data_IF_809010149308
#
_entry.id   IF_809010149308
#
_cell.length_a   1.000
_cell.length_b   1.000
_cell.length_c   1.000
_cell.angle_alpha   90.00
_cell.angle_beta   90.00
_cell.angle_gamma   90.00
#
_symmetry.space_group_name_H-M   'P 1'
#
loop_
_entity.id
_entity.type
_entity.pdbx_description
1 polymer ?
#
# COMPACT_ATOMS: atom_id res chain seq x y z
N UNK A 1 -5.55 -22.04 8.60
CA UNK A 1 -6.77 -21.66 7.65
C UNK A 1 -6.35 -20.84 6.25
N UNK A 2 -7.06 -21.33 5.07
CA UNK A 2 -7.12 -20.61 3.91
C UNK A 2 -7.12 -19.41 3.92
N UNK A 3 -6.03 -18.05 3.26
CA UNK A 3 -6.47 -16.77 3.07
C UNK A 3 -7.55 -16.47 2.38
N UNK A 4 -8.65 -15.35 3.09
CA UNK A 4 -9.28 -14.83 2.00
C UNK A 4 -9.25 -13.43 1.64
N UNK A 5 -10.29 -13.17 0.43
CA UNK A 5 -9.86 -11.70 -0.19
C UNK A 5 -9.87 -10.69 0.75
N UNK A 6 -11.02 -10.55 1.79
CA UNK A 6 -10.81 -9.50 2.76
C UNK A 6 -9.86 -9.89 3.83
N UNK A 7 -8.97 -10.40 3.92
CA UNK A 7 -7.67 -10.33 4.31
C UNK A 7 -6.56 -9.74 4.04
N UNK A 8 -6.84 -9.87 2.55
CA UNK A 8 -5.92 -8.45 1.71
C UNK A 8 -6.41 -6.73 2.10
N UNK A 9 -4.83 -6.12 1.99
CA UNK A 9 -5.14 -4.48 1.86
C UNK A 9 -4.30 -4.44 0.88
N UNK A 10 -4.60 -3.38 0.51
CA UNK A 10 -3.53 -2.70 -1.06
C UNK A 10 -3.64 -1.40 -0.90
N UNK A 11 -2.49 -0.92 -0.45
CA UNK A 11 -2.08 0.75 0.06
C UNK A 11 -1.14 1.15 -0.79
N UNK A 12 -1.66 2.67 -0.92
CA UNK A 12 -0.74 4.10 -1.94
C UNK A 12 -0.89 4.91 -1.33
N UNK A 13 0.05 5.74 -1.02
CA UNK A 13 -0.13 6.84 -0.17
C UNK A 13 -1.07 8.24 -1.03
N UNK A 14 -1.08 7.61 -2.58
CA UNK A 14 -1.92 8.95 -3.40
C UNK A 14 -3.28 8.33 -3.96
N UNK A 15 -4.19 9.08 -3.57
CA UNK A 15 -5.61 8.22 -3.92
C UNK A 15 -5.56 7.88 -5.83
N UNK A 16 -4.78 8.52 -6.40
CA UNK A 16 -4.50 8.56 -7.91
C UNK A 16 -4.16 7.00 -8.50
N UNK A 17 -3.14 6.31 -7.27
CA UNK A 17 -2.91 5.07 -7.61
C UNK A 17 -4.12 4.02 -7.35
N UNK A 18 -4.39 4.28 -6.17
CA UNK A 18 -5.86 3.29 -5.65
C UNK A 18 -7.08 3.04 -6.47
N UNK A 19 -7.16 4.08 -6.82
CA UNK A 19 -8.48 4.30 -8.19
C UNK A 19 -7.60 2.64 -9.56
N UNK A 20 -6.98 3.62 -9.97
CA UNK A 20 -6.20 2.28 -11.17
C UNK A 20 -6.09 1.09 -10.40
N UNK A 21 -5.61 0.75 -9.65
CA UNK A 21 -5.85 -0.59 -8.74
C UNK A 21 -7.00 -1.18 -8.72
N UNK A 22 -7.71 -0.85 -7.94
CA UNK A 22 -9.14 -1.32 -8.00
C UNK A 22 -10.04 -1.48 -8.85
N UNK A 23 -9.62 -0.39 -10.30
CA UNK A 23 -10.32 -1.10 -11.73
C UNK A 23 -9.35 -2.03 -12.51
N UNK A 24 -7.89 -2.57 -12.00
CA UNK A 24 -7.29 -3.60 -12.57
C UNK A 24 -7.90 -4.87 -11.77
N UNK A 25 -8.46 -5.02 -10.51
CA UNK A 25 -8.78 -6.21 -9.93
C UNK A 25 -9.71 -6.77 -10.67
N UNK A 26 -9.11 -8.23 -10.63
CA UNK A 26 -9.93 -9.44 -11.19
C UNK A 26 -11.58 -9.26 -10.58
N UNK A 27 -12.61 -9.81 -11.50
CA UNK A 27 -13.95 -9.27 -10.77
C UNK A 27 -14.11 -9.96 -9.36
N UNK A 28 -13.63 -11.34 -9.53
CA UNK A 28 -14.06 -12.22 -7.96
C UNK A 28 -13.07 -11.22 -7.10
N UNK A 29 -12.30 -10.83 -6.99
CA UNK A 29 -11.75 -9.98 -5.73
C UNK A 29 -12.21 -8.52 -5.65
N UNK A 30 -13.50 -8.25 -6.01
CA UNK A 30 -14.47 -7.12 -6.07
C UNK A 30 -15.64 -7.22 -5.59
N UNK A 31 -15.77 -8.51 -4.83
CA UNK A 31 -17.29 -9.44 -4.48
C UNK A 31 -17.41 -8.33 -2.73
N UNK A 32 -19.00 -7.77 -2.82
CA UNK A 32 -18.91 -7.04 -1.88
C UNK A 32 -18.88 -7.64 -0.61
N UNK A 33 -18.87 -9.13 -0.35
CA UNK A 33 -19.22 -9.74 0.64
C UNK A 33 -17.52 -10.10 1.59
N UNK A 34 -16.59 -10.12 0.14
CA UNK A 34 -15.58 -10.84 0.34
C UNK A 34 -14.28 -10.18 -0.99
N UNK A 35 -14.03 -9.19 -0.61
CA UNK A 35 -13.17 -8.06 -1.66
C UNK A 35 -11.72 -7.92 -1.38
N UNK A 36 -10.81 -7.67 -1.81
CA UNK A 36 -9.32 -6.96 -1.20
C UNK A 36 -9.77 -5.74 -1.41
N UNK A 37 -9.11 -4.77 0.18
CA UNK A 37 -9.54 -3.64 0.58
C UNK A 37 -8.56 -2.67 0.01
N UNK A 38 -9.42 -1.41 0.03
CA UNK A 38 -8.21 -0.87 -1.13
C UNK A 38 -7.98 0.54 -0.23
N UNK A 39 -7.21 1.33 -0.05
CA UNK A 39 -7.33 2.45 1.15
C UNK A 39 -5.91 3.20 1.32
N UNK A 40 -6.11 4.26 1.71
CA UNK A 40 -4.85 4.95 1.55
C UNK A 40 -3.63 5.06 3.01
N UNK A 41 -2.29 5.50 2.84
CA UNK A 41 -1.98 5.46 4.24
C UNK A 41 -2.58 6.26 5.57
N UNK A 42 -3.26 7.28 5.56
CA UNK A 42 -3.93 7.78 6.24
C UNK A 42 -4.95 6.84 6.88
N UNK A 43 -5.32 6.41 6.03
CA UNK A 43 -6.70 5.66 6.40
C UNK A 43 -6.54 3.78 6.99
N UNK A 44 -4.97 3.34 6.86
CA UNK A 44 -4.80 2.68 7.63
C UNK A 44 -4.22 2.46 9.00
N UNK A 45 -4.50 4.29 9.30
CA UNK A 45 -4.00 4.00 11.10
C UNK A 45 -5.28 3.63 11.63
N UNK A 46 -4.59 2.73 12.54
CA UNK A 46 -5.93 2.00 13.49
C UNK A 46 -6.26 1.22 13.03
N UNK A 47 -6.13 0.55 11.08
CA UNK A 47 -6.72 -0.31 10.68
C UNK A 47 -5.15 -1.81 10.32
N UNK A 48 -6.08 -2.86 10.74
CA UNK A 48 -4.79 -4.05 10.55
C UNK A 48 -5.82 -5.01 9.94
N UNK A 49 -4.76 -5.79 8.78
CA UNK A 49 -4.72 -6.74 7.80
C UNK A 49 -4.37 -8.17 8.19
N UNK A 50 -4.29 -9.25 7.50
CA UNK A 50 -3.34 -10.72 7.50
C UNK A 50 -2.58 -9.96 6.83
N UNK A 51 -2.29 -9.75 5.77
CA UNK A 51 -1.30 -9.25 4.70
C UNK A 51 -1.35 -7.85 3.86
N UNK A 52 -0.63 -7.19 3.97
CA UNK A 52 -0.47 -6.16 3.08
C UNK A 52 0.09 -6.18 1.78
N UNK A 53 -0.60 -5.28 0.82
CA UNK A 53 0.30 -5.26 -0.38
C UNK A 53 0.55 -3.45 -0.02
N UNK A 54 1.76 -3.10 -0.39
CA UNK A 54 1.92 -1.46 -0.15
C UNK A 54 3.14 -0.59 -1.51
N UNK A 55 2.57 0.18 -1.63
CA UNK A 55 3.24 0.69 -3.16
C UNK A 55 4.38 1.65 -2.01
N UNK A 56 5.60 1.93 -2.14
CA UNK A 56 6.72 2.35 -1.55
C UNK A 56 6.55 4.27 -2.00
N UNK A 57 6.27 5.24 -0.61
CA UNK A 57 5.80 6.21 -0.73
C UNK A 57 6.51 6.90 -2.03
N UNK A 58 7.96 7.10 -1.64
CA UNK A 58 8.81 7.51 -2.98
C UNK A 58 8.39 6.61 -4.49
N UNK A 59 7.83 6.09 -4.57
CA UNK A 59 7.70 5.00 -5.66
C UNK A 59 6.99 6.22 -6.82
N UNK A 60 6.13 7.19 -6.39
CA UNK A 60 5.69 8.12 -6.79
C UNK A 60 6.11 9.55 -6.89
N UNK A 61 7.38 10.16 -6.90
CA UNK A 61 8.18 10.97 -6.19
C UNK A 61 9.40 10.70 -7.17
N UNK A 62 9.39 11.89 -7.73
CA UNK A 62 10.39 11.72 -9.28
C UNK A 62 11.96 12.88 -8.63
N UNK A 63 11.14 13.85 -7.97
CA UNK A 63 11.99 14.94 -7.32
C UNK A 63 11.37 14.94 -5.74
N UNK A 64 11.76 14.43 -4.72
CA UNK A 64 11.51 14.38 -3.10
C UNK A 64 12.00 15.87 -2.49
N UNK A 65 10.77 16.21 -1.75
CA UNK A 65 11.24 17.07 -0.80
C UNK A 65 11.36 16.61 0.77
N UNK A 66 12.00 17.53 1.51
CA UNK A 66 12.11 16.57 2.91
C UNK A 66 11.26 16.19 3.41
N UNK A 67 9.75 16.29 2.87
CA UNK A 67 8.57 15.82 3.50
C UNK A 67 8.73 14.44 3.00
N UNK A 68 8.96 14.09 1.89
CA UNK A 68 9.11 12.80 1.18
C UNK A 68 9.30 11.66 1.78
N UNK A 69 10.58 12.49 2.12
CA UNK A 69 11.49 11.73 2.94
C UNK A 69 11.38 10.91 3.96
N UNK A 70 10.15 11.35 5.07
CA UNK A 70 9.87 11.27 6.21
C UNK A 70 9.58 9.62 6.33
N UNK A 71 10.03 8.92 6.94
CA UNK A 71 9.83 7.15 7.07
C UNK A 71 8.24 7.43 7.63
N UNK A 72 7.26 8.47 8.44
CA UNK A 72 5.95 8.13 8.88
C UNK A 72 5.35 7.61 7.68
N UNK A 73 4.92 7.65 6.80
CA UNK A 73 4.09 6.96 5.88
C UNK A 73 4.30 5.78 5.76
N UNK A 74 5.75 5.88 5.13
CA UNK A 74 6.46 4.06 5.26
C UNK A 74 6.07 3.49 6.80
N UNK A 75 6.25 3.65 7.48
CA UNK A 75 6.01 3.24 8.84
C UNK A 75 4.60 2.44 9.47
N UNK A 76 3.74 3.18 8.90
CA UNK A 76 2.30 3.40 9.15
C UNK A 76 2.12 2.22 8.08
N UNK A 77 2.27 2.41 6.85
CA UNK A 77 1.64 1.24 6.02
C UNK A 77 2.88 -0.07 6.21
N UNK A 78 3.68 0.20 6.76
CA UNK A 78 4.79 -1.14 7.17
C UNK A 78 4.46 -2.09 8.23
N UNK A 79 3.69 -1.37 9.07
CA UNK A 79 3.29 -1.99 10.42
C UNK A 79 1.68 -2.54 10.83
N UNK A 80 1.03 -2.22 9.90
CA UNK A 80 -0.04 -2.38 10.02
C UNK A 80 -0.56 -3.90 9.55
N UNK A 81 0.72 -4.79 9.09
CA UNK A 81 -0.02 -6.25 8.73
C UNK A 81 0.62 -7.01 10.25
N UNK A 82 -0.37 -8.01 9.89
CA UNK A 82 -0.33 -9.36 10.84
C UNK A 82 0.20 -10.68 10.37
N UNK A 83 0.60 -10.78 9.27
CA UNK A 83 1.25 -12.24 8.85
C UNK A 83 2.44 -11.53 7.80
N UNK A 84 1.93 -10.94 6.83
CA UNK A 84 2.74 -10.77 5.66
C UNK A 84 2.66 -9.26 5.23
N UNK A 85 3.80 -9.05 4.62
CA UNK A 85 3.89 -7.41 3.95
C UNK A 85 4.66 -8.17 2.63
N UNK A 86 3.90 -7.05 1.90
CA UNK A 86 4.63 -7.11 0.20
C UNK A 86 5.10 -5.59 -0.20
N UNK A 87 6.05 -5.09 0.00
CA UNK A 87 6.13 -3.80 -0.75
C UNK A 87 6.93 -3.57 -2.10
N UNK A 88 5.58 -2.62 -2.79
CA UNK A 88 5.95 -2.63 -4.43
C UNK A 88 6.81 -1.25 -4.22
N UNK A 89 7.88 -1.35 -5.01
CA UNK A 89 9.17 -0.13 -5.51
C UNK A 89 9.25 0.25 -7.10
N UNK A 90 9.30 1.67 -7.11
CA UNK A 90 9.86 1.90 -8.06
C UNK A 90 11.76 1.42 -8.18
N UNK A 91 12.49 0.98 -8.99
CA UNK A 91 14.15 1.27 -9.48
C UNK A 91 15.05 2.57 -9.07
N UNK A 92 14.26 3.60 -8.69
CA UNK A 92 14.74 5.06 -8.49
C UNK A 92 14.63 5.05 -7.28
N UNK A 93 13.85 4.62 -5.98
CA UNK A 93 13.64 4.75 -4.95
C UNK A 93 15.25 4.75 -4.20
N UNK A 94 15.64 3.80 -4.32
CA UNK A 94 17.26 3.66 -3.61
C UNK A 94 18.10 4.28 -3.79
N UNK A 95 18.20 5.58 -5.48
CA UNK A 95 19.17 6.08 -5.19
C UNK A 95 18.49 7.44 -5.03
N UNK A 96 17.02 7.68 -4.74
CA UNK A 96 16.68 8.90 -3.79
C UNK A 96 16.94 8.91 -2.11
N UNK A 97 17.00 7.42 -1.76
CA UNK A 97 17.41 7.48 -0.12
C UNK A 97 18.73 8.09 0.08
N UNK A 98 20.07 7.35 -1.08
CA UNK A 98 20.87 7.34 -0.95
C UNK A 98 21.80 9.08 -1.28
N UNK A 99 20.91 10.07 -1.48
CA UNK A 99 20.90 11.39 -1.71
C UNK A 99 21.08 12.36 -0.62
#
# INVERSE_FOLDING_TARGET
MPLAANDYLISATHRIINNPVMEALAGGLRDPTNCIRIDSSERLQGLEHKLLIVVHPLSDVMRPFSFDLETDRLCVMASRHRSDLIVISRDHVPAMLDS
#
